data_IF_271778740188
#
_entry.id   IF_271778740188
#
_cell.length_a   1.000
_cell.length_b   1.000
_cell.length_c   1.000
_cell.angle_alpha   90.00
_cell.angle_beta   90.00
_cell.angle_gamma   90.00
#
_symmetry.space_group_name_H-M   'P 1'
#
loop_
_entity.id
_entity.type
_entity.pdbx_description
1 polymer ?
#
# COMPACT_ATOMS: atom_id res chain seq x y z
N UNK A 1 19.17 82.87 -1.80
CA UNK A 1 19.35 81.73 -2.63
C UNK A 1 19.41 80.48 -1.20
N UNK A 2 17.76 80.44 -0.77
CA UNK A 2 17.73 78.71 -0.19
C UNK A 2 16.06 78.33 -0.43
N UNK A 3 15.22 79.09 -1.13
CA UNK A 3 13.88 78.40 -0.86
C UNK A 3 13.40 77.88 -2.27
N UNK A 4 13.93 77.54 -2.75
CA UNK A 4 14.09 76.37 -3.48
C UNK A 4 14.01 74.68 -3.11
N UNK A 5 14.72 74.40 -2.69
CA UNK A 5 15.32 73.04 -2.28
C UNK A 5 14.25 72.48 -1.31
N UNK A 6 13.42 73.55 -0.50
CA UNK A 6 12.07 72.60 0.22
C UNK A 6 11.06 71.60 0.04
N UNK A 7 10.81 72.46 -1.66
CA UNK A 7 9.29 71.70 -2.01
C UNK A 7 9.99 70.39 -2.84
N UNK A 8 11.41 69.88 -3.11
CA UNK A 8 11.55 68.89 -3.63
C UNK A 8 11.46 67.70 -2.72
N UNK A 9 11.86 67.88 -1.75
CA UNK A 9 11.83 66.92 -0.47
C UNK A 9 10.68 66.49 -0.01
N UNK A 10 9.93 67.05 0.10
CA UNK A 10 8.15 66.88 0.15
C UNK A 10 7.56 65.83 -1.29
N UNK A 11 7.87 65.57 -2.08
CA UNK A 11 7.12 65.56 -3.45
C UNK A 11 7.61 63.98 -3.22
N UNK A 12 9.44 63.83 -2.97
CA UNK A 12 9.53 62.53 -2.94
C UNK A 12 9.21 61.80 -1.73
N UNK A 13 9.46 62.22 -0.57
CA UNK A 13 8.24 61.62 0.19
C UNK A 13 6.79 60.95 -0.05
N UNK A 14 6.45 61.51 -0.97
CA UNK A 14 4.71 61.18 -1.02
C UNK A 14 5.08 59.78 -2.14
N UNK A 15 5.67 60.09 -2.97
CA UNK A 15 5.77 58.73 -3.91
C UNK A 15 6.69 57.69 -2.94
N UNK A 16 7.58 57.99 -2.54
CA UNK A 16 7.95 56.94 -1.07
C UNK A 16 6.69 55.52 -0.45
N UNK A 17 6.39 56.57 0.13
CA UNK A 17 5.23 56.08 0.69
C UNK A 17 3.93 55.68 0.17
N UNK A 18 3.42 55.71 -0.75
CA UNK A 18 2.60 55.44 -1.99
C UNK A 18 3.01 54.07 -2.66
N UNK A 19 4.76 53.96 -3.03
CA UNK A 19 5.40 52.58 -3.40
C UNK A 19 5.62 51.81 -2.36
N UNK A 20 5.82 52.02 -1.05
CA UNK A 20 5.79 51.13 0.05
C UNK A 20 4.15 50.55 0.18
N UNK A 21 3.66 51.41 0.19
CA UNK A 21 1.88 50.36 0.30
C UNK A 21 1.49 49.82 -0.82
N UNK A 22 1.63 49.88 -2.25
CA UNK A 22 1.43 49.35 -3.30
C UNK A 22 2.58 47.84 -3.05
N UNK A 23 3.82 48.03 -2.78
CA UNK A 23 4.37 46.36 -2.37
C UNK A 23 3.88 45.97 -0.98
N UNK A 24 3.71 46.15 -0.17
CA UNK A 24 3.08 45.53 0.77
C UNK A 24 1.91 44.77 0.24
N UNK A 25 0.95 45.17 -0.30
CA UNK A 25 -0.67 44.75 -0.71
C UNK A 25 -0.30 44.16 -1.90
N UNK A 26 0.83 44.16 -2.58
CA UNK A 26 1.18 42.69 -3.64
C UNK A 26 1.99 41.93 -3.42
N UNK A 27 2.72 41.98 -1.79
CA UNK A 27 3.68 41.11 -0.97
C UNK A 27 2.29 40.30 -0.03
N UNK A 28 1.12 40.65 -0.01
CA UNK A 28 -0.11 39.97 0.40
C UNK A 28 -0.64 39.23 -0.08
N UNK A 29 -0.97 39.47 -1.70
CA UNK A 29 -1.56 38.76 -2.96
C UNK A 29 -0.67 37.46 -3.47
N UNK A 30 0.36 37.36 -2.50
CA UNK A 30 1.40 36.16 -3.26
C UNK A 30 1.20 35.17 -1.70
N UNK A 31 0.66 36.01 -0.98
CA UNK A 31 0.47 34.73 0.35
C UNK A 31 -0.96 34.19 0.81
N UNK A 32 -2.15 34.49 -0.46
CA UNK A 32 -3.25 33.61 -0.83
C UNK A 32 -2.29 32.10 -1.23
N UNK A 33 -1.84 31.41 -0.41
CA UNK A 33 -1.39 30.10 -0.60
C UNK A 33 -2.43 29.25 -1.44
N UNK A 34 -1.99 29.26 -2.57
CA UNK A 34 -2.49 27.94 -3.17
C UNK A 34 -2.41 26.89 -2.16
N UNK A 35 -3.18 26.99 -1.83
CA UNK A 35 -3.63 25.43 -1.20
C UNK A 35 -3.28 24.11 -2.02
N UNK A 36 -2.36 23.55 -2.16
CA UNK A 36 -1.93 22.40 -3.09
C UNK A 36 -2.26 22.01 -2.52
N UNK A 37 -3.46 20.52 -3.15
CA UNK A 37 -4.08 19.16 -2.59
C UNK A 37 -3.02 18.49 -2.68
N UNK A 38 -2.73 18.28 -1.09
CA UNK A 38 -1.77 17.21 -1.05
C UNK A 38 -2.07 15.90 -1.58
N UNK A 39 -1.07 15.33 -2.47
CA UNK A 39 -1.32 14.58 -3.16
C UNK A 39 -0.79 13.13 -2.18
N UNK A 40 -1.17 11.59 -2.36
CA UNK A 40 0.11 10.78 -1.93
C UNK A 40 -0.35 9.76 -3.17
N UNK A 41 0.78 9.08 -3.36
CA UNK A 41 0.87 7.72 -4.04
C UNK A 41 0.31 6.55 -3.83
N UNK A 42 -0.07 5.83 -4.03
CA UNK A 42 -0.43 4.29 -3.35
C UNK A 42 -0.26 2.75 -4.81
N UNK A 43 0.59 2.06 -3.80
CA UNK A 43 0.16 1.19 -4.91
C UNK A 43 -0.10 -0.02 -4.65
N UNK A 44 -0.87 -0.69 -5.63
CA UNK A 44 -1.92 -2.35 -4.95
C UNK A 44 -1.24 -2.72 -6.06
N UNK A 45 -0.55 -4.36 -5.95
CA UNK A 45 -0.92 -5.01 -6.56
C UNK A 45 -1.64 -6.13 -7.21
N UNK A 46 -3.19 -5.25 -7.75
CA UNK A 46 -3.93 -6.49 -7.94
C UNK A 46 -4.65 -5.23 -9.47
N UNK A 47 -4.84 -6.55 -10.32
CA UNK A 47 -5.22 -6.17 -11.79
C UNK A 47 -7.08 -6.48 -12.00
N UNK A 48 -7.67 -6.96 -11.13
CA UNK A 48 -8.99 -7.56 -11.55
C UNK A 48 -9.77 -6.19 -11.64
N UNK A 49 -10.79 -6.40 -12.16
CA UNK A 49 -11.27 -5.49 -12.72
C UNK A 49 -12.40 -5.10 -11.38
N UNK A 50 -13.14 -6.18 -10.82
CA UNK A 50 -13.91 -5.84 -9.46
C UNK A 50 -12.92 -4.77 -8.41
N UNK A 51 -11.78 -5.28 -8.64
CA UNK A 51 -10.97 -4.36 -7.61
C UNK A 51 -10.99 -3.41 -7.89
N UNK A 52 -10.18 -3.24 -9.51
CA UNK A 52 -9.97 -1.61 -9.83
C UNK A 52 -11.11 -1.06 -9.45
N UNK A 53 -12.41 -1.29 -10.20
CA UNK A 53 -13.73 -0.37 -10.04
C UNK A 53 -14.15 0.32 -8.50
N UNK A 54 -13.55 -1.26 -7.63
CA UNK A 54 -13.64 -0.76 -5.94
C UNK A 54 -12.77 0.30 -5.62
N UNK A 55 -11.50 0.22 -6.12
CA UNK A 55 -10.86 1.30 -5.83
C UNK A 55 -10.99 2.81 -6.71
N UNK A 56 -11.75 2.74 -7.75
CA UNK A 56 -11.33 3.94 -8.52
C UNK A 56 -12.71 4.28 -8.58
N UNK A 57 -13.89 4.03 -8.32
CA UNK A 57 -15.27 4.64 -7.87
C UNK A 57 -15.80 4.47 -6.65
N UNK A 58 -15.50 3.87 -5.78
CA UNK A 58 -15.53 3.81 -4.60
C UNK A 58 -14.38 4.75 -3.35
N UNK A 59 -13.25 3.66 -3.17
CA UNK A 59 -12.70 4.04 -2.43
C UNK A 59 -12.08 5.43 -2.48
N UNK A 60 -11.18 5.49 -3.86
CA UNK A 60 -10.13 6.85 -3.83
C UNK A 60 -11.43 7.73 -3.74
N UNK A 61 -12.45 8.41 -4.39
CA UNK A 61 -13.70 9.28 -4.44
C UNK A 61 -14.03 9.53 -2.76
N UNK A 62 -14.09 8.30 -1.95
CA UNK A 62 -14.87 8.73 -0.89
C UNK A 62 -13.41 9.59 -0.06
N UNK A 63 -12.61 8.71 0.36
CA UNK A 63 -11.47 9.54 0.82
C UNK A 63 -10.87 10.61 0.70
N UNK A 64 -10.60 11.17 -1.29
CA UNK A 64 -10.79 12.44 -1.30
C UNK A 64 -11.46 13.42 -1.14
N UNK A 65 -12.71 12.96 -0.91
CA UNK A 65 -14.20 13.81 -0.39
C UNK A 65 -13.85 14.46 1.19
N UNK A 66 -13.60 13.37 1.70
CA UNK A 66 -13.71 12.91 3.33
C UNK A 66 -11.80 13.84 3.72
N UNK A 67 -11.04 13.85 3.07
CA UNK A 67 -9.74 14.39 3.49
C UNK A 67 -9.30 15.34 2.48
N UNK A 68 -9.72 15.68 1.01
CA UNK A 68 -9.35 16.54 0.53
C UNK A 68 -8.08 16.44 -0.08
N UNK A 69 -7.25 15.29 -0.27
CA UNK A 69 -5.77 14.64 -0.40
C UNK A 69 -6.05 14.26 -1.73
N UNK A 70 -5.71 14.29 -3.33
CA UNK A 70 -5.37 13.27 -4.22
C UNK A 70 -4.48 12.08 -3.74
N UNK A 71 -5.44 11.10 -4.42
CA UNK A 71 -4.81 9.67 -4.52
C UNK A 71 -4.39 9.57 -6.00
N UNK A 72 -3.33 8.96 -6.25
CA UNK A 72 -2.18 8.07 -7.56
C UNK A 72 -2.41 6.94 -6.99
N UNK A 73 -3.45 6.33 -7.59
CA UNK A 73 -3.19 4.60 -7.44
C UNK A 73 -2.94 4.59 -8.54
N UNK A 74 -1.86 3.25 -8.58
CA UNK A 74 -1.30 2.62 -9.27
C UNK A 74 -1.40 1.11 -9.10
N UNK A 75 -1.83 0.57 -9.85
CA UNK A 75 -2.65 -0.93 -10.40
C UNK A 75 -1.64 -1.21 -10.86
N UNK A 76 -1.24 -2.56 -10.26
CA UNK A 76 -0.32 -3.70 -11.07
C UNK A 76 -0.40 -4.92 -10.48
N UNK A 77 0.61 -5.74 -11.37
CA UNK A 77 0.49 -7.51 -10.68
C UNK A 77 1.19 -7.81 -10.15
N UNK A 78 1.19 -8.58 -9.04
CA UNK A 78 2.05 -9.33 -8.16
C UNK A 78 3.41 -9.63 -8.74
N UNK A 79 3.60 -10.15 -10.00
CA UNK A 79 4.64 -10.44 -10.68
C UNK A 79 5.07 -9.36 -11.02
N UNK A 80 6.51 -9.43 -10.49
CA UNK A 80 7.64 -8.50 -10.05
C UNK A 80 7.35 -7.35 -9.18
N UNK A 81 6.57 -6.99 -9.06
CA UNK A 81 5.69 -6.08 -7.43
C UNK A 81 7.09 -5.41 -6.54
N UNK A 82 7.96 -6.72 -5.71
CA UNK A 82 9.07 -6.55 -4.76
C UNK A 82 10.28 -5.77 -5.43
N UNK A 83 10.62 -6.33 -7.03
CA UNK A 83 11.73 -6.13 -7.40
C UNK A 83 11.35 -4.49 -7.89
N UNK A 84 10.44 -3.75 -8.72
CA UNK A 84 9.97 -2.70 -8.78
C UNK A 84 10.29 -1.78 -7.58
N UNK A 85 9.42 -2.42 -6.67
CA UNK A 85 8.91 -1.32 -4.79
C UNK A 85 11.10 -0.91 -4.92
N UNK A 86 11.83 -2.12 -4.70
CA UNK A 86 13.17 -1.91 -4.23
C UNK A 86 13.81 -0.64 -4.99
N UNK A 87 13.63 -1.06 -6.60
CA UNK A 87 14.14 0.11 -7.57
C UNK A 87 13.32 1.42 -7.76
N UNK A 88 12.42 1.72 -7.25
CA UNK A 88 11.76 2.77 -7.06
C UNK A 88 12.25 3.23 -5.42
N UNK A 89 12.32 2.94 -4.77
CA UNK A 89 13.18 3.15 -3.35
C UNK A 89 14.34 3.63 -3.65
N UNK A 90 15.42 2.61 -4.30
CA UNK A 90 16.74 2.98 -4.64
C UNK A 90 16.46 3.79 -5.34
N UNK A 91 15.70 4.69 -6.33
CA UNK A 91 15.52 5.86 -7.04
C UNK A 91 15.26 7.05 -6.02
N UNK A 92 14.87 6.99 -5.00
CA UNK A 92 13.75 8.40 -4.32
C UNK A 92 12.64 8.54 -4.79
N UNK A 93 12.08 7.25 -5.27
CA UNK A 93 10.69 7.72 -5.95
C UNK A 93 9.80 6.46 -4.98
N UNK A 94 9.90 5.83 -4.36
CA UNK A 94 8.62 5.24 -3.55
C UNK A 94 7.39 5.84 -3.19
N UNK A 95 6.44 4.87 -3.67
CA UNK A 95 5.19 5.05 -3.41
C UNK A 95 4.90 5.67 -1.84
N UNK A 96 3.69 6.48 -1.47
CA UNK A 96 4.07 6.98 0.28
C UNK A 96 3.19 5.79 0.69
N UNK A 97 1.94 4.89 0.21
CA UNK A 97 1.31 3.41 0.45
C UNK A 97 1.43 2.40 -0.44
N UNK A 98 2.29 1.63 0.15
CA UNK A 98 1.97 0.35 -0.53
C UNK A 98 1.30 -0.99 -0.07
N UNK A 99 0.48 -2.00 -0.83
CA UNK A 99 0.33 -3.10 -0.30
C UNK A 99 1.12 -3.72 -0.80
N UNK A 100 1.60 -4.70 0.53
CA UNK A 100 2.47 -5.59 0.67
C UNK A 100 1.76 -7.17 0.63
N UNK A 101 2.70 -8.50 0.50
CA UNK A 101 2.27 -9.70 0.86
C UNK A 101 2.57 -9.70 2.31
N UNK A 102 2.03 -10.71 3.60
CA UNK A 102 2.50 -10.51 4.69
C UNK A 102 3.67 -11.48 4.65
N UNK A 103 4.19 -11.98 3.44
CA UNK A 103 5.27 -13.01 3.84
C UNK A 103 6.43 -12.13 3.22
N UNK A 104 6.42 -11.09 3.12
CA UNK A 104 7.40 -10.04 2.15
C UNK A 104 7.88 -8.82 3.52
N UNK A 105 6.93 -9.00 4.27
CA UNK A 105 7.55 -8.18 5.34
C UNK A 105 8.36 -7.73 6.20
N UNK A 106 8.96 -9.10 6.53
CA UNK A 106 10.12 -9.12 6.99
C UNK A 106 11.40 -8.88 6.36
N UNK A 107 11.26 -9.64 4.95
CA UNK A 107 11.80 -8.72 3.90
C UNK A 107 12.23 -7.00 3.67
N UNK A 108 11.17 -6.65 3.55
CA UNK A 108 11.02 -5.00 3.53
C UNK A 108 11.35 -4.53 4.47
N UNK A 109 11.33 -4.83 5.78
CA UNK A 109 11.95 -4.45 7.34
C UNK A 109 13.19 -4.78 6.99
N UNK A 110 13.92 -6.08 6.96
CA UNK A 110 15.34 -6.09 7.22
C UNK A 110 15.96 -5.20 6.21
N UNK A 111 15.67 -4.69 4.63
CA UNK A 111 16.13 -3.87 3.71
C UNK A 111 16.14 -2.60 3.93
N UNK A 112 15.47 -1.62 4.98
CA UNK A 112 14.97 -0.54 5.59
C UNK A 112 14.57 -0.10 4.58
N UNK A 113 13.17 -0.94 3.77
CA UNK A 113 12.38 -0.27 2.50
C UNK A 113 10.97 0.59 3.22
N UNK A 114 10.73 -0.16 4.23
CA UNK A 114 9.43 0.58 4.90
C UNK A 114 10.17 0.81 6.49
N UNK A 115 9.19 1.99 6.96
CA UNK A 115 9.39 2.78 8.40
C UNK A 115 8.27 1.78 8.95
N UNK A 116 8.24 2.09 10.41
CA UNK A 116 7.44 1.74 11.57
C UNK A 116 6.32 2.91 11.33
N UNK A 117 4.96 1.93 11.67
CA UNK A 117 3.64 3.23 11.79
C UNK A 117 3.75 3.45 13.50
N UNK A 118 4.14 3.13 14.39
CA UNK A 118 3.89 3.45 15.52
C UNK A 118 3.52 5.21 16.13
N UNK A 119 4.18 5.71 15.07
CA UNK A 119 4.64 7.51 15.27
C UNK A 119 2.87 7.39 15.11
N UNK A 120 2.03 7.19 13.85
CA UNK A 120 0.59 7.18 14.20
C UNK A 120 -0.40 6.46 15.13
N UNK A 121 0.41 5.24 14.95
CA UNK A 121 -0.50 4.34 15.79
C UNK A 121 -0.71 4.16 17.09
N UNK A 122 0.83 4.88 18.02
CA UNK A 122 0.78 4.91 19.35
C UNK A 122 -0.51 5.42 20.11
N UNK A 123 -1.27 5.14 20.61
CA UNK A 123 -2.53 5.65 21.15
C UNK A 123 -3.59 5.70 20.00
N UNK A 124 -3.45 5.13 18.54
CA UNK A 124 -4.60 5.32 17.68
C UNK A 124 -6.03 3.95 18.17
N UNK A 125 -6.61 4.36 18.82
CA UNK A 125 -7.99 3.31 19.15
C UNK A 125 -8.48 2.67 18.04
N UNK A 126 -8.20 2.81 16.79
CA UNK A 126 -8.69 2.46 15.77
C UNK A 126 -7.92 0.82 15.13
N UNK A 127 -6.73 0.33 16.41
CA UNK A 127 -6.45 -0.49 16.35
C UNK A 127 -7.21 -1.91 16.84
N UNK A 128 -7.95 -1.62 17.70
CA UNK A 128 -8.81 -2.12 18.20
C UNK A 128 -10.10 -2.84 17.61
N UNK A 129 -10.27 -2.19 16.47
CA UNK A 129 -11.49 -3.11 15.65
C UNK A 129 -10.51 -4.06 14.87
N UNK A 130 -9.43 -4.16 14.91
CA UNK A 130 -8.52 -5.82 14.23
C UNK A 130 -8.43 -6.66 15.54
N UNK A 131 -8.53 -7.82 14.65
CA UNK A 131 -8.45 -9.18 15.52
C UNK A 131 -6.94 -8.81 15.94
N UNK A 132 -6.67 -9.58 17.44
CA UNK A 132 -4.41 -9.31 17.99
C UNK A 132 -4.13 -10.34 16.67
N UNK A 133 -4.68 -11.69 16.04
CA UNK A 133 -4.13 -12.11 14.66
C UNK A 133 -3.39 -11.54 13.45
N UNK A 134 -4.42 -10.23 13.46
CA UNK A 134 -4.23 -8.97 12.40
C UNK A 134 -3.21 -8.29 13.08
N UNK A 135 -3.32 -7.88 13.69
CA UNK A 135 -2.39 -6.72 14.54
C UNK A 135 -0.72 -7.32 14.82
N UNK A 136 -0.73 -8.56 15.11
CA UNK A 136 0.71 -9.28 15.34
C UNK A 136 0.67 -9.97 13.78
N UNK A 137 0.93 -9.84 12.87
CA UNK A 137 0.70 -9.99 10.89
C UNK A 137 1.86 -8.76 10.43
N UNK A 138 1.31 -7.71 11.09
CA UNK A 138 2.05 -6.73 10.67
C UNK A 138 3.41 -6.00 11.69
N UNK A 139 3.69 -6.98 12.63
CA UNK A 139 4.50 -6.66 13.82
C UNK A 139 5.85 -7.51 13.09
N UNK A 140 6.66 -6.59 13.67
CA UNK A 140 8.64 -7.29 13.36
C UNK A 140 9.07 -6.06 14.89
N UNK A 141 9.56 -7.12 15.60
CA UNK A 141 10.48 -6.75 16.25
C UNK A 141 10.02 -5.81 17.72
N UNK A 142 8.99 -6.20 17.55
CA UNK A 142 7.79 -5.28 18.77
C UNK A 142 7.27 -3.97 18.15
N UNK A 143 7.80 -3.46 16.29
CA UNK A 143 7.02 -2.08 16.06
C UNK A 143 6.10 -2.94 15.14
N UNK A 144 5.03 -2.06 14.86
CA UNK A 144 3.92 -2.37 13.63
C UNK A 144 4.51 -1.51 12.11
N UNK A 145 4.82 -2.58 11.39
CA UNK A 145 5.18 -1.96 9.92
C UNK A 145 4.17 -1.76 9.09
N UNK A 146 2.72 -2.96 9.40
CA UNK A 146 1.84 -3.08 8.54
C UNK A 146 0.48 -2.49 9.54
N UNK A 147 -0.77 -2.26 8.46
CA UNK A 147 -2.10 -2.66 8.68
C UNK A 147 -2.74 -3.50 8.07
N UNK A 148 -3.19 -4.66 8.60
CA UNK A 148 -3.95 -5.62 7.75
C UNK A 148 -5.30 -4.91 7.12
N UNK A 149 -5.08 -4.88 6.01
CA UNK A 149 -6.46 -4.20 5.20
C UNK A 149 -7.21 -5.53 4.72
N UNK A 150 -7.13 -7.08 4.94
CA UNK A 150 -7.37 -7.97 4.22
C UNK A 150 -6.72 -9.03 4.84
N UNK A 151 -7.23 -10.26 5.47
CA UNK A 151 -6.50 -11.37 5.80
C UNK A 151 -7.06 -12.57 4.76
N UNK A 152 -5.76 -12.79 4.20
CA UNK A 152 -6.47 -14.01 3.24
C UNK A 152 -5.91 -15.59 4.17
N UNK A 153 -6.82 -16.49 3.96
CA UNK A 153 -6.84 -17.87 4.57
C UNK A 153 -6.30 -18.65 3.45
N UNK A 154 -5.35 -19.82 3.45
CA UNK A 154 -4.97 -20.74 2.76
C UNK A 154 -5.73 -21.80 3.38
N UNK A 155 -7.17 -22.64 3.17
CA UNK A 155 -7.57 -23.67 2.96
C UNK A 155 -6.87 -25.08 2.97
N UNK A 156 -6.92 -25.94 3.09
CA UNK A 156 -6.56 -27.12 2.33
C UNK A 156 -7.52 -27.44 1.54
N UNK A 157 -7.94 -27.30 0.35
CA UNK A 157 -8.63 -27.73 -0.75
C UNK A 157 -8.56 -29.56 -1.52
N UNK A 158 -9.16 -30.63 -1.49
CA UNK A 158 -8.92 -31.49 -1.59
C UNK A 158 -10.22 -31.88 -2.74
N UNK A 159 -10.43 -32.62 -3.81
CA UNK A 159 -11.14 -33.22 -4.68
C UNK A 159 -11.60 -34.89 -3.89
N UNK A 160 -12.88 -34.55 -3.52
CA UNK A 160 -13.34 -36.24 -2.65
C UNK A 160 -13.04 -37.46 -3.77
N UNK A 161 -13.84 -37.09 -4.86
CA UNK A 161 -13.71 -37.79 -6.06
C UNK A 161 -12.15 -38.71 -6.64
N UNK A 162 -11.17 -37.69 -6.59
CA UNK A 162 -9.98 -38.69 -6.88
C UNK A 162 -9.69 -39.12 -5.18
N UNK A 163 -10.02 -38.99 -4.22
CA UNK A 163 -9.47 -39.48 -3.33
C UNK A 163 -9.96 -41.23 -3.30
N UNK A 164 -11.38 -40.84 -3.83
CA UNK A 164 -12.05 -42.35 -3.71
C UNK A 164 -11.36 -43.22 -4.74
N UNK A 165 -10.95 -42.64 -5.94
CA UNK A 165 -10.95 -43.34 -7.15
C UNK A 165 -9.58 -43.62 -6.56
N UNK A 166 -8.41 -43.32 -5.74
CA UNK A 166 -7.34 -43.90 -5.46
C UNK A 166 -7.09 -44.42 -3.79
N UNK A 167 -8.41 -44.84 -3.51
CA UNK A 167 -8.61 -46.13 -2.17
C UNK A 167 -8.12 -44.76 -0.95
N UNK A 168 -8.85 -43.63 -0.68
CA UNK A 168 -8.82 -43.22 0.60
C UNK A 168 -10.49 -42.68 0.42
N UNK A 169 -10.63 -42.50 2.05
CA UNK A 169 -12.17 -42.05 2.03
C UNK A 169 -12.12 -40.15 1.44
N UNK A 170 -13.24 -40.12 0.73
CA UNK A 170 -13.49 -38.95 -0.09
C UNK A 170 -14.31 -37.82 1.35
N UNK A 171 -14.02 -38.03 2.35
CA UNK A 171 -14.94 -37.36 3.39
C UNK A 171 -13.71 -37.29 4.61
N UNK A 172 -12.38 -37.88 4.35
CA UNK A 172 -11.39 -37.39 5.74
C UNK A 172 -10.29 -37.12 4.97
N UNK A 173 -10.24 -35.67 5.05
CA UNK A 173 -9.16 -34.97 4.78
C UNK A 173 -8.03 -35.22 5.82
N UNK A 174 -6.36 -35.57 5.41
CA UNK A 174 -5.75 -35.60 5.70
C UNK A 174 -5.46 -34.49 6.98
N UNK A 175 -5.15 -34.82 8.17
CA UNK A 175 -5.45 -33.96 9.87
C UNK A 175 -3.59 -33.70 10.22
N UNK A 176 -2.91 -34.03 9.16
CA UNK A 176 -1.11 -34.23 9.84
C UNK A 176 -0.13 -33.97 8.61
N UNK A 177 0.74 -33.66 8.92
CA UNK A 177 1.70 -33.66 7.49
C UNK A 177 1.61 -35.00 6.80
N UNK A 178 2.33 -36.06 7.78
CA UNK A 178 2.55 -37.25 7.51
C UNK A 178 1.44 -37.96 6.71
N UNK A 179 0.08 -37.84 6.98
CA UNK A 179 -0.94 -38.42 6.74
C UNK A 179 -1.28 -37.29 4.88
N UNK A 180 -0.75 -35.98 4.86
CA UNK A 180 -0.98 -35.20 3.65
C UNK A 180 0.48 -35.80 3.01
N UNK A 181 0.90 -35.83 3.36
CA UNK A 181 2.20 -36.62 2.15
C UNK A 181 1.88 -38.04 1.42
N UNK A 182 1.59 -38.99 2.29
CA UNK A 182 0.68 -40.25 2.18
C UNK A 182 -0.21 -40.46 1.00
N UNK A 183 -1.08 -39.42 1.07
CA UNK A 183 -1.99 -39.33 0.64
C UNK A 183 -2.26 -38.60 -0.92
N UNK A 184 -1.20 -37.67 -0.62
CA UNK A 184 -0.32 -37.19 -2.21
C UNK A 184 0.38 -38.13 -2.89
N UNK A 185 0.88 -38.91 -2.69
CA UNK A 185 1.91 -40.01 -3.26
C UNK A 185 0.48 -40.78 -3.72
N UNK A 186 -0.57 -41.37 -3.38
CA UNK A 186 -1.66 -41.72 -4.13
C UNK A 186 -2.47 -41.44 -4.58
N UNK A 187 -2.36 -40.33 -4.80
CA UNK A 187 -2.87 -39.26 -5.61
C UNK A 187 -2.37 -38.80 -7.23
N UNK A 188 -0.65 -39.27 -6.81
CA UNK A 188 -0.21 -39.39 -8.09
C UNK A 188 -0.99 -40.03 -9.18
N UNK A 189 -0.69 -39.43 -10.37
CA UNK A 189 -0.49 -40.31 -11.90
C UNK A 189 0.02 -40.83 -12.52
N UNK A 190 0.61 -41.52 -13.57
CA UNK A 190 1.83 -41.55 -14.89
C UNK A 190 0.88 -41.80 -15.75
N UNK A 191 1.49 -41.63 -16.97
CA UNK A 191 1.22 -42.26 -18.29
C UNK A 191 2.05 -42.96 -18.76
N UNK A 192 1.42 -43.87 -19.57
CA UNK A 192 3.02 -44.76 -20.14
C UNK A 192 3.95 -44.79 -20.12
N UNK A 193 4.33 -43.52 -20.72
CA UNK A 193 5.79 -43.07 -20.81
C UNK A 193 6.41 -43.12 -19.50
N UNK A 194 5.21 -42.64 -18.12
CA UNK A 194 6.03 -42.30 -17.36
C UNK A 194 6.04 -40.86 -16.77
N UNK A 195 5.47 -40.15 -17.16
CA UNK A 195 5.32 -38.73 -17.17
C UNK A 195 3.86 -38.50 -16.13
N UNK A 196 4.04 -37.38 -15.36
CA UNK A 196 3.31 -37.52 -14.33
C UNK A 196 1.95 -36.39 -15.10
N UNK A 197 0.85 -37.13 -14.90
CA UNK A 197 -0.47 -36.26 -15.64
C UNK A 197 -1.37 -35.88 -14.46
N UNK A 198 -0.86 -36.17 -13.37
CA UNK A 198 -1.50 -35.48 -12.13
C UNK A 198 -0.62 -35.83 -10.88
N UNK A 199 -0.67 -34.31 -10.33
CA UNK A 199 0.08 -33.76 -9.45
C UNK A 199 -0.71 -34.20 -8.01
N UNK A 200 -0.11 -35.16 -7.18
CA UNK A 200 -1.01 -35.56 -5.91
C UNK A 200 -1.02 -34.20 -4.75
N UNK A 201 -0.01 -33.35 -4.42
CA UNK A 201 -0.43 -32.17 -3.83
C UNK A 201 0.47 -30.73 -5.07
N UNK A 202 -0.61 -29.75 -4.67
CA UNK A 202 0.14 -28.63 -5.37
C UNK A 202 -0.20 -27.45 -4.46
N UNK A 203 0.73 -26.04 -4.27
CA UNK A 203 0.80 -25.07 -3.49
C UNK A 203 -0.12 -24.28 -4.47
N UNK A 204 -0.92 -23.61 -3.62
CA UNK A 204 -1.58 -22.68 -5.10
C UNK A 204 -0.62 -21.51 -4.70
N UNK A 205 0.09 -21.23 -6.13
CA UNK A 205 0.76 -20.46 -7.04
C UNK A 205 -0.16 -19.49 -7.89
#
# INVERSE_FOLDING_TARGET
>A
MVASDCSRKLRVARYGLRFRVAVALLLCLVCTGIATAQRITVVVPDVQDAARSYYTDVLVPAFEEETGIEVELILMSWAGFIDQFVALHAAGQAPDVAQLGGADLGTFVLNGLIRPLNEWTDGWDGLSDFSPAAVADGMVDGKLYSIAYRLDQRPLMYRADLFEESGLDGRQPPTDWDELLDFAKKLVRYDDAGEIVRAGFNTAS
#
